data_IF_816032089319
#
_entry.id   IF_816032089319
#
_cell.length_a   1.000
_cell.length_b   1.000
_cell.length_c   1.000
_cell.angle_alpha   90.00
_cell.angle_beta   90.00
_cell.angle_gamma   90.00
#
_symmetry.space_group_name_H-M   'P 1'
#
loop_
_entity.id
_entity.type
_entity.pdbx_description
1 polymer ?
#
# COMPACT_ATOMS: atom_id res chain seq x y z
N UNK A 1 -8.62 -7.81 0.38
CA UNK A 1 -8.42 -6.52 0.77
C UNK A 1 -8.15 -5.72 0.34
N UNK A 2 -8.31 -4.68 -0.56
CA UNK A 2 -8.26 -3.86 -1.26
C UNK A 2 -6.45 -3.05 -1.21
N UNK A 3 -6.07 -3.00 -1.29
CA UNK A 3 -4.71 -2.04 -1.09
C UNK A 3 -4.58 -0.79 -2.46
N UNK A 4 -5.45 -0.33 -2.44
CA UNK A 4 -5.45 1.03 -2.72
C UNK A 4 -5.60 1.94 -2.09
N UNK A 5 -4.12 2.33 -1.83
CA UNK A 5 -4.31 3.32 -0.28
C UNK A 5 -4.21 4.83 -0.03
N UNK A 6 -5.52 4.98 -0.93
CA UNK A 6 -5.81 6.05 -0.60
C UNK A 6 -7.34 6.45 -0.87
N UNK A 7 -7.93 5.50 -1.30
CA UNK A 7 -9.66 5.73 -1.84
C UNK A 7 -10.75 4.57 -0.80
N UNK A 8 -10.47 3.87 -0.46
CA UNK A 8 -11.38 3.02 0.55
C UNK A 8 -12.30 3.72 1.25
N UNK A 9 -11.96 4.74 2.32
CA UNK A 9 -12.93 5.74 3.33
C UNK A 9 -13.15 6.84 2.92
N UNK A 10 -12.42 7.80 1.70
CA UNK A 10 -12.93 9.15 0.97
C UNK A 10 -14.09 9.08 0.05
N UNK A 11 -14.00 7.74 -0.84
CA UNK A 11 -14.55 7.58 -2.17
C UNK A 11 -15.85 6.80 -2.00
N UNK A 12 -15.79 6.36 -1.13
CA UNK A 12 -16.28 4.54 -0.94
C UNK A 12 -17.66 4.74 0.05
N UNK A 13 -19.16 4.24 -0.20
CA UNK A 13 -19.75 4.50 0.69
C UNK A 13 -20.33 3.10 0.85
N UNK A 14 -19.80 2.16 2.20
CA UNK A 14 -20.52 1.05 2.46
C UNK A 14 -21.78 1.31 2.75
N UNK A 15 -23.00 0.97 2.70
CA UNK A 15 -24.43 0.69 3.87
C UNK A 15 -24.56 -0.73 3.99
N UNK A 16 -24.60 -1.00 4.57
CA UNK A 16 -25.19 -2.20 5.32
C UNK A 16 -26.63 -2.47 5.35
N UNK A 17 -27.44 -1.41 5.07
CA UNK A 17 -28.93 -1.24 4.24
C UNK A 17 -29.60 -1.76 3.59
N UNK A 18 -29.35 -3.10 3.04
CA UNK A 18 -30.33 -4.01 2.22
C UNK A 18 -30.25 -3.23 0.30
N UNK A 19 -29.55 -2.30 0.13
CA UNK A 19 -29.17 -1.86 -0.78
C UNK A 19 -28.67 -2.83 -2.18
N UNK A 20 -28.62 -2.73 -3.61
CA UNK A 20 -27.91 -2.94 -4.10
C UNK A 20 -26.09 -2.37 -4.18
N UNK A 21 -25.24 -3.04 -3.46
CA UNK A 21 -24.54 -2.69 -3.13
C UNK A 21 -23.22 -2.48 -4.16
N UNK A 22 -22.62 -1.31 -4.85
CA UNK A 22 -22.25 -1.19 -5.43
C UNK A 22 -20.62 -1.23 -4.86
N UNK A 23 -19.71 -2.05 -6.10
CA UNK A 23 -18.44 -2.66 -4.94
C UNK A 23 -17.41 -1.08 -5.17
N UNK A 24 -16.73 -1.60 -4.02
CA UNK A 24 -15.53 -0.24 -4.32
C UNK A 24 -14.62 0.16 -4.98
N UNK A 25 -14.49 -0.84 -6.06
CA UNK A 25 -13.83 -0.55 -7.27
C UNK A 25 -14.49 -0.01 -8.12
N UNK A 26 -16.16 -0.42 -8.33
CA UNK A 26 -17.09 0.57 -9.06
C UNK A 26 -17.09 1.84 -8.29
N UNK A 27 -16.98 1.91 -7.06
CA UNK A 27 -16.74 3.43 -6.58
C UNK A 27 -16.20 4.20 -7.05
N UNK A 28 -15.01 3.34 -6.68
CA UNK A 28 -13.59 4.51 -7.31
C UNK A 28 -13.61 5.08 -8.49
N UNK A 29 -14.05 4.35 -9.77
CA UNK A 29 -13.98 4.58 -10.94
C UNK A 29 -15.19 5.76 -11.05
N UNK A 30 -15.99 5.51 -10.75
CA UNK A 30 -17.17 6.30 -10.52
C UNK A 30 -17.75 7.28 -9.68
N UNK A 31 -17.71 7.54 -8.37
CA UNK A 31 -17.77 8.75 -7.67
C UNK A 31 -16.49 9.40 -7.66
N UNK A 32 -15.70 8.86 -7.34
CA UNK A 32 -14.04 9.28 -7.60
C UNK A 32 -13.23 9.55 -9.17
N UNK A 33 -14.27 9.76 -9.51
CA UNK A 33 -13.94 9.91 -11.24
C UNK A 33 -12.96 11.17 -11.61
N UNK A 34 -13.21 12.37 -10.42
CA UNK A 34 -12.08 13.37 -10.22
C UNK A 34 -11.10 13.39 -9.31
N UNK A 35 -10.37 12.08 -9.14
CA UNK A 35 -9.63 12.18 -8.39
C UNK A 35 -7.97 12.18 -9.46
N UNK A 36 -7.45 12.87 -9.25
CA UNK A 36 -6.32 13.36 -10.18
C UNK A 36 -5.04 11.66 -9.87
N UNK A 37 -4.89 10.98 -8.68
CA UNK A 37 -4.02 10.25 -8.70
C UNK A 37 -4.42 8.92 -7.87
N UNK A 38 -4.50 7.90 -8.57
CA UNK A 38 -4.96 6.31 -7.66
C UNK A 38 -3.80 5.82 -8.19
N UNK A 39 -3.14 5.44 -6.95
CA UNK A 39 -1.79 4.46 -7.52
C UNK A 39 -1.44 3.48 -6.01
N UNK A 40 -1.17 2.33 -6.56
CA UNK A 40 -1.30 1.05 -5.63
C UNK A 40 -1.20 -0.30 -6.05
N UNK A 41 -1.72 -1.50 -6.06
CA UNK A 41 -2.10 -2.61 -5.92
C UNK A 41 -3.36 -2.67 -6.27
N UNK A 42 -4.56 -3.51 -6.18
CA UNK A 42 -5.79 -4.38 -6.31
C UNK A 42 -6.33 -3.88 -7.69
N UNK A 43 -5.30 -4.23 -8.52
CA UNK A 43 -5.58 -4.56 -10.19
C UNK A 43 -6.50 -5.80 -9.99
N UNK A 44 -6.91 -6.62 -9.76
CA UNK A 44 -7.35 -8.05 -9.81
C UNK A 44 -8.98 -8.02 -9.79
N UNK A 45 -9.39 -6.52 -8.94
CA UNK A 45 -10.38 -6.21 -8.20
C UNK A 45 -11.25 -4.97 -9.47
N UNK A 46 -10.95 -5.07 -10.90
CA UNK A 46 -11.11 -4.18 -11.74
C UNK A 46 -11.40 -4.97 -13.01
N UNK A 47 -11.21 -6.53 -13.18
CA UNK A 47 -11.62 -7.16 -14.50
C UNK A 47 -12.09 -8.35 -13.76
N UNK A 48 -12.88 -8.96 -15.16
CA UNK A 48 -13.56 -10.17 -14.98
C UNK A 48 -12.49 -11.62 -14.51
N UNK A 49 -12.95 -12.94 -14.27
CA UNK A 49 -12.32 -13.75 -13.94
C UNK A 49 -11.34 -14.78 -15.40
N UNK A 50 -12.18 -14.31 -16.28
CA UNK A 50 -11.88 -14.79 -17.71
C UNK A 50 -11.21 -13.54 -18.11
N UNK A 51 -10.02 -12.84 -17.84
CA UNK A 51 -9.28 -11.85 -18.02
C UNK A 51 -7.86 -11.73 -17.44
N UNK A 52 -6.87 -11.87 -17.84
CA UNK A 52 -5.62 -12.18 -17.44
C UNK A 52 -4.77 -10.46 -17.96
N UNK A 53 -5.49 -9.35 -18.21
CA UNK A 53 -5.01 -8.40 -19.37
C UNK A 53 -3.78 -7.85 -18.70
N UNK A 54 -3.05 -8.22 -17.60
CA UNK A 54 -2.02 -6.94 -17.13
C UNK A 54 -1.05 -8.15 -16.31
N UNK A 55 -1.61 -8.62 -15.48
CA UNK A 55 -0.68 -9.42 -14.65
C UNK A 55 -1.12 -11.29 -14.64
N UNK A 56 0.07 -11.65 -14.80
CA UNK A 56 -0.39 -13.57 -14.87
C UNK A 56 -1.25 -14.09 -14.08
N UNK A 57 -2.45 -13.31 -13.93
CA UNK A 57 -3.30 -13.48 -12.65
C UNK A 57 -4.92 -12.99 -12.98
N UNK A 58 -5.73 -13.87 -12.78
CA UNK A 58 -7.17 -13.84 -13.23
C UNK A 58 -7.61 -12.50 -12.45
N UNK A 59 -8.70 -12.03 -13.02
CA UNK A 59 -9.16 -11.01 -12.10
C UNK A 59 -10.58 -12.04 -11.54
N UNK A 60 -11.14 -11.09 -10.76
CA UNK A 60 -12.29 -11.13 -9.43
C UNK A 60 -13.73 -10.61 -9.92
N UNK A 61 -13.40 -10.32 -10.41
CA UNK A 61 -15.27 -9.79 -11.01
C UNK A 61 -15.80 -10.92 -11.79
N UNK A 62 -17.19 -10.87 -11.26
CA UNK A 62 -17.97 -12.01 -11.55
C UNK A 62 -19.12 -11.23 -12.47
N UNK A 63 -19.04 -9.95 -12.48
CA UNK A 63 -20.32 -8.96 -13.42
C UNK A 63 -19.77 -8.74 -14.90
N UNK A 64 -18.45 -9.37 -15.61
CA UNK A 64 -18.08 -9.64 -16.34
C UNK A 64 -17.49 -7.98 -17.01
N UNK A 65 -17.55 -6.49 -15.71
CA UNK A 65 -17.17 -5.42 -15.99
C UNK A 65 -15.64 -5.64 -16.37
N UNK A 66 -15.25 -4.44 -17.05
CA UNK A 66 -13.66 -4.34 -17.20
C UNK A 66 -13.54 -2.44 -17.01
N UNK A 67 -13.29 -2.34 -15.56
CA UNK A 67 -13.51 -0.74 -14.77
C UNK A 67 -12.49 -0.51 -14.80
N UNK A 68 -11.14 -0.78 -15.51
CA UNK A 68 -10.02 -0.02 -16.27
C UNK A 68 -9.94 0.31 -17.68
N UNK A 69 -10.91 -0.46 -18.49
CA UNK A 69 -11.50 -0.48 -19.80
C UNK A 69 -12.64 1.00 -19.65
N UNK A 70 -13.63 0.83 -18.67
CA UNK A 70 -14.52 1.44 -18.63
C UNK A 70 -13.75 2.93 -17.80
N UNK A 71 -12.38 3.47 -17.02
CA UNK A 71 -11.97 4.51 -16.45
C UNK A 71 -11.61 5.22 -17.69
N UNK A 72 -10.62 4.66 -18.30
CA UNK A 72 -9.88 5.23 -19.52
C UNK A 72 -10.88 5.66 -20.37
N UNK A 73 -12.13 4.99 -20.82
CA UNK A 73 -12.80 5.66 -21.72
C UNK A 73 -13.70 6.88 -21.20
N UNK A 74 -13.93 6.95 -19.79
CA UNK A 74 -14.51 7.89 -19.37
C UNK A 74 -13.47 9.01 -19.19
N UNK A 75 -12.13 8.80 -19.29
CA UNK A 75 -11.26 10.03 -18.77
C UNK A 75 -11.31 10.72 -20.42
N UNK A 76 -10.89 9.72 -21.26
CA UNK A 76 -11.01 10.29 -22.67
C UNK A 76 -11.94 11.25 -23.10
N UNK A 77 -13.50 10.77 -22.77
CA UNK A 77 -14.89 11.25 -23.15
C UNK A 77 -14.56 12.77 -22.66
N UNK A 78 -14.22 12.95 -21.50
CA UNK A 78 -13.96 13.99 -20.59
C UNK A 78 -12.54 15.18 -21.12
N UNK A 79 -12.33 14.32 -22.05
CA UNK A 79 -10.94 15.22 -22.52
C UNK A 79 -9.95 15.42 -21.90
N UNK A 80 -9.78 14.78 -20.98
CA UNK A 80 -8.73 14.99 -20.04
C UNK A 80 -7.37 13.87 -20.17
N UNK A 81 -5.83 14.41 -19.65
CA UNK A 81 -5.02 14.20 -20.23
C UNK A 81 -4.90 12.81 -19.44
N UNK A 82 -5.08 12.11 -19.18
CA UNK A 82 -4.89 10.66 -18.11
C UNK A 82 -4.08 9.59 -18.59
N UNK A 83 -3.61 8.39 -18.08
CA UNK A 83 -2.79 7.45 -18.08
C UNK A 83 -3.31 6.46 -16.96
N UNK A 84 -3.19 5.40 -18.02
CA UNK A 84 -3.13 4.08 -17.30
C UNK A 84 -1.84 3.01 -16.99
N UNK A 85 -1.26 2.60 -15.76
CA UNK A 85 -0.24 2.02 -16.06
C UNK A 85 -0.65 0.86 -14.90
N UNK A 86 0.39 0.40 -15.49
CA UNK A 86 0.70 -1.65 -14.66
C UNK A 86 1.66 -2.05 -14.29
N UNK A 87 2.99 -1.20 -14.72
CA UNK A 87 4.75 -2.22 -14.85
C UNK A 87 5.08 -0.66 -14.09
N UNK A 88 6.17 -0.87 -13.18
CA UNK A 88 7.62 0.21 -12.73
C UNK A 88 8.37 0.41 -14.16
N UNK A 89 8.89 0.09 -14.91
CA UNK A 89 8.99 0.30 -16.77
C UNK A 89 7.80 1.27 -16.98
N UNK A 90 6.42 1.21 -17.18
CA UNK A 90 5.77 2.65 -17.33
C UNK A 90 5.81 3.67 -16.66
N UNK A 91 5.72 3.43 -15.55
CA UNK A 91 5.92 4.39 -14.14
C UNK A 91 6.86 5.33 -14.52
N UNK A 92 8.25 4.37 -14.55
CA UNK A 92 9.60 5.11 -14.66
C UNK A 92 9.38 6.40 -16.42
N UNK A 93 8.91 5.93 -17.24
CA UNK A 93 8.85 6.25 -18.53
C UNK A 93 7.77 7.52 -18.71
N UNK A 94 6.55 7.63 -17.47
CA UNK A 94 5.57 8.46 -17.95
C UNK A 94 6.20 10.21 -17.49
N UNK A 95 5.88 10.95 -18.19
CA UNK A 95 5.99 11.64 -18.25
C UNK A 95 4.75 13.26 -17.11
N UNK A 96 5.26 12.84 -16.07
CA UNK A 96 4.18 13.27 -15.00
C UNK A 96 4.01 14.94 -15.31
N UNK A 97 4.58 15.41 -15.90
CA UNK A 97 4.05 17.38 -15.94
C UNK A 97 3.14 17.10 -17.24
N UNK A 98 3.04 16.26 -18.01
CA UNK A 98 2.10 16.12 -19.24
C UNK A 98 0.52 15.08 -18.79
N UNK A 99 0.34 14.76 -17.43
CA UNK A 99 -1.20 13.96 -17.38
C UNK A 99 -1.26 14.64 -15.87
N UNK A 100 -2.58 14.59 -16.18
CA UNK A 100 -3.08 15.25 -15.10
C UNK A 100 -4.23 14.27 -14.40
N UNK A 101 -4.33 13.19 -14.77
CA UNK A 101 -5.10 11.80 -14.55
C UNK A 101 -4.41 10.54 -14.34
N UNK A 102 -4.14 10.04 -13.05
CA UNK A 102 -3.65 8.51 -13.57
C UNK A 102 -3.76 7.20 -12.49
N UNK A 103 -4.42 5.99 -12.93
CA UNK A 103 -4.57 5.12 -12.21
C UNK A 103 -3.47 3.96 -12.70
N UNK A 104 -2.59 3.90 -11.55
CA UNK A 104 -1.58 3.29 -12.07
C UNK A 104 -1.77 1.72 -10.24
N UNK A 105 -2.10 0.90 -10.99
CA UNK A 105 -2.52 0.01 -10.54
C UNK A 105 -1.14 -1.13 -10.90
N UNK A 106 0.17 -1.66 -9.80
CA UNK A 106 1.60 -2.03 -10.38
C UNK A 106 1.42 -3.41 -9.42
N UNK A 107 -0.30 -4.22 -9.00
CA UNK A 107 0.19 -5.47 -8.33
C UNK A 107 -1.50 -5.99 -8.31
N UNK A 108 -1.44 -7.82 -8.50
CA UNK A 108 -2.76 -7.92 -8.82
C UNK A 108 -3.68 -7.83 -7.49
N UNK A 109 -2.88 -8.17 -6.69
CA UNK A 109 -2.99 -7.32 -4.85
C UNK A 109 -2.65 -6.45 -4.46
N UNK A 110 -2.69 -6.29 -2.72
CA UNK A 110 -1.27 -5.50 -2.33
C UNK A 110 -0.16 -5.32 -3.13
N UNK A 111 0.74 -4.27 -2.93
CA UNK A 111 2.02 -4.32 -3.54
C UNK A 111 2.73 -5.50 -2.39
N UNK A 112 4.02 -5.71 -3.41
CA UNK A 112 5.01 -6.51 -2.60
C UNK A 112 5.80 -5.94 -1.13
N UNK A 113 5.74 -6.50 -0.20
CA UNK A 113 6.67 -5.74 0.77
C UNK A 113 8.29 -5.51 0.29
N UNK A 114 8.83 -4.12 0.46
CA UNK A 114 9.48 -3.44 -0.02
C UNK A 114 11.20 -4.67 -0.18
N UNK A 115 11.10 -5.03 0.89
CA UNK A 115 12.18 -6.51 0.96
C UNK A 115 12.16 -7.09 0.20
N UNK A 116 10.95 -7.51 -0.67
CA UNK A 116 10.41 -8.04 -1.64
C UNK A 116 10.59 -7.92 -2.82
N UNK A 117 10.10 -6.67 -2.66
CA UNK A 117 10.31 -5.86 -4.06
C UNK A 117 10.87 -5.91 -5.12
N UNK A 118 10.99 -6.28 -6.59
CA UNK A 118 11.50 -6.49 -7.75
C UNK A 118 11.29 -5.29 -8.16
N UNK A 119 10.42 -5.37 -8.78
CA UNK A 119 9.63 -4.23 -10.11
C UNK A 119 8.90 -3.81 -9.85
N UNK A 120 9.04 -3.01 -9.00
CA UNK A 120 7.31 -2.25 -8.35
C UNK A 120 8.13 -0.38 -8.10
N UNK A 121 7.20 0.56 -8.47
CA UNK A 121 7.72 1.64 -7.87
C UNK A 121 7.43 1.70 -6.02
N UNK A 122 8.79 2.83 -5.42
CA UNK A 122 8.24 2.58 -4.46
C UNK A 122 7.72 3.49 -3.53
N UNK A 123 6.92 3.70 -2.18
CA UNK A 123 6.14 4.01 -2.05
C UNK A 123 6.36 5.57 -2.05
N UNK A 124 7.75 6.01 -2.03
CA UNK A 124 8.58 7.34 -2.30
C UNK A 124 8.16 7.57 -3.48
N UNK A 125 8.49 6.71 -4.70
CA UNK A 125 8.46 7.16 -6.19
C UNK A 125 6.63 7.54 -6.39
N UNK A 126 5.71 6.71 -5.59
CA UNK A 126 4.71 6.99 -6.01
C UNK A 126 3.76 8.24 -5.41
N UNK A 127 4.64 9.10 -4.10
CA UNK A 127 4.36 9.68 -3.56
C UNK A 127 5.26 11.15 -4.53
N UNK A 128 6.18 10.85 -4.87
CA UNK A 128 6.50 12.09 -5.83
C UNK A 128 5.86 12.28 -7.29
N UNK A 129 5.80 11.49 -7.59
CA UNK A 129 4.86 11.21 -8.78
C UNK A 129 3.62 12.07 -8.61
N UNK A 130 2.74 11.55 -7.76
CA UNK A 130 1.77 11.71 -7.38
C UNK A 130 1.57 13.28 -6.57
N UNK A 131 2.84 14.35 -6.00
CA UNK A 131 3.37 15.63 -5.94
C UNK A 131 3.43 16.29 -7.21
N UNK A 132 4.39 15.99 -7.99
CA UNK A 132 4.53 16.26 -9.16
C UNK A 132 3.21 16.43 -10.22
N UNK A 133 2.00 15.91 -9.73
CA UNK A 133 0.49 15.94 -10.59
C UNK A 133 -0.17 17.07 -9.78
N UNK A 134 -0.24 16.78 -8.53
CA UNK A 134 -1.29 17.57 -7.79
C UNK A 134 -0.69 19.04 -7.45
N UNK A 135 0.81 19.35 -7.45
CA UNK A 135 1.31 20.97 -7.08
C UNK A 135 0.97 21.61 -8.57
N UNK A 136 0.42 21.18 -9.50
CA UNK A 136 -0.04 22.13 -10.71
C UNK A 136 -1.38 22.70 -10.11
N UNK A 137 -1.94 22.44 -9.23
CA UNK A 137 -2.74 23.05 -9.37
C UNK A 137 -3.11 24.24 -8.45
N UNK A 138 -3.05 25.68 -8.70
CA UNK A 138 -2.67 26.57 -8.10
C UNK A 138 -4.08 27.02 -6.82
N UNK A 139 -5.37 26.24 -6.57
CA UNK A 139 -5.79 25.82 -5.71
C UNK A 139 -5.60 25.17 -4.39
N UNK A 140 -4.11 24.54 -4.61
CA UNK A 140 -3.79 23.48 -3.28
C UNK A 140 -4.34 22.08 -3.92
N UNK A 141 -3.82 20.95 -2.94
CA UNK A 141 -4.29 19.56 -3.19
C UNK A 141 -4.36 19.21 -2.18
N UNK A 142 -5.19 18.04 -1.78
CA UNK A 142 -4.94 16.72 -0.80
C UNK A 142 -4.42 15.82 -1.17
N UNK A 143 -3.49 15.19 -0.27
CA UNK A 143 -2.74 13.78 -1.12
C UNK A 143 -2.69 12.92 0.69
N UNK A 144 -3.60 11.97 0.29
CA UNK A 144 -3.05 10.57 1.53
C UNK A 144 -1.97 9.96 0.67
N UNK A 145 -1.16 9.41 1.89
CA UNK A 145 -0.18 8.24 1.53
C UNK A 145 0.35 7.78 2.97
N UNK A 146 0.03 6.00 2.61
CA UNK A 146 -0.04 5.55 3.62
C UNK A 146 0.51 4.08 3.20
N UNK A 147 1.62 3.61 4.47
CA UNK A 147 2.14 2.72 4.60
C UNK A 147 1.78 1.54 5.13
N UNK A 148 0.67 0.90 4.05
CA UNK A 148 -0.29 -0.23 4.11
C UNK A 148 0.40 -1.18 4.54
N UNK A 149 1.22 -1.72 4.28
CA UNK A 149 2.21 -3.12 4.72
C UNK A 149 2.61 -2.85 5.96
N UNK A 150 2.44 -1.62 6.77
CA UNK A 150 3.11 -2.20 8.11
C UNK A 150 2.18 -2.86 9.07
N UNK A 151 1.07 -2.73 8.56
CA UNK A 151 0.11 -3.44 9.18
C UNK A 151 0.09 -5.24 8.91
N UNK A 152 0.31 -5.32 7.38
CA UNK A 152 0.90 -6.60 7.57
C UNK A 152 1.61 -7.39 7.85
N UNK A 153 2.94 -6.55 7.98
CA UNK A 153 4.02 -7.19 8.36
C UNK A 153 3.68 -7.48 9.95
N UNK A 154 3.23 -6.98 10.71
CA UNK A 154 2.59 -7.29 12.21
C UNK A 154 1.74 -8.34 12.21
N UNK A 155 0.77 -8.24 11.37
CA UNK A 155 -0.49 -9.54 11.76
C UNK A 155 0.16 -10.43 10.98
N UNK A 156 1.08 -10.90 10.37
CA UNK A 156 2.64 -12.15 10.11
C UNK A 156 3.54 -12.46 11.46
N UNK A 157 3.65 -11.48 12.34
CA UNK A 157 4.42 -11.57 13.30
C UNK A 157 5.89 -11.14 13.01
N UNK A 158 6.20 -10.58 11.74
CA UNK A 158 7.31 -10.24 10.90
C UNK A 158 7.97 -8.68 10.68
N UNK A 159 8.15 -8.64 12.28
CA UNK A 159 8.94 -7.20 12.60
C UNK A 159 10.18 -6.75 11.95
N UNK A 160 10.96 -7.73 11.03
CA UNK A 160 11.72 -7.23 9.99
C UNK A 160 11.37 -6.56 8.68
N UNK A 161 9.84 -6.94 8.37
CA UNK A 161 8.90 -6.33 7.05
C UNK A 161 8.31 -5.10 7.80
N UNK A 162 7.95 -5.35 8.93
CA UNK A 162 6.59 -4.08 9.64
C UNK A 162 7.90 -2.92 9.72
N UNK A 163 8.79 -3.06 10.06
CA UNK A 163 9.82 -2.15 10.49
C UNK A 163 10.33 -1.37 9.23
N UNK A 164 10.73 -2.47 8.20
CA UNK A 164 11.28 -2.23 6.92
C UNK A 164 10.52 -1.32 5.94
N UNK A 165 8.90 -1.24 6.17
CA UNK A 165 8.10 -0.74 5.67
C UNK A 165 7.79 0.08 6.32
N UNK A 166 7.99 0.63 7.59
CA UNK A 166 7.91 2.00 7.97
C UNK A 166 9.35 2.73 7.71
N UNK A 167 10.14 2.21 7.49
CA UNK A 167 11.03 3.03 6.42
C UNK A 167 10.73 3.50 5.25
N UNK A 168 9.96 3.00 4.55
CA UNK A 168 9.62 3.47 3.35
C UNK A 168 8.70 4.28 3.17
N UNK A 169 7.51 4.40 4.22
CA UNK A 169 6.69 5.78 4.84
C UNK A 169 7.89 6.58 5.29
N UNK A 170 8.66 6.35 6.16
CA UNK A 170 9.47 7.76 6.38
C UNK A 170 10.65 8.42 5.37
N UNK A 171 10.79 7.37 4.37
CA UNK A 171 11.17 7.94 2.96
C UNK A 171 10.16 8.94 2.10
N UNK A 172 8.94 8.14 1.57
CA UNK A 172 7.82 9.30 1.16
C UNK A 172 7.81 10.65 1.98
N UNK A 173 7.62 10.44 3.46
CA UNK A 173 7.57 12.17 4.43
C UNK A 173 8.89 12.88 4.07
N UNK A 174 10.22 12.21 4.12
CA UNK A 174 11.12 13.30 3.80
C UNK A 174 10.85 13.33 1.76
N UNK A 175 10.94 12.53 1.41
CA UNK A 175 10.09 13.18 -0.39
C UNK A 175 9.34 13.87 -0.20
N UNK A 176 8.42 14.10 0.27
CA UNK A 176 7.11 15.26 0.64
C UNK A 176 7.71 16.40 1.35
N UNK A 177 8.73 16.21 2.30
CA UNK A 177 9.16 17.55 2.52
C UNK A 177 10.23 18.11 1.86
N UNK A 178 10.85 17.66 0.74
CA UNK A 178 11.88 17.63 -0.21
C UNK A 178 11.14 18.31 -1.52
N UNK A 179 9.90 18.68 -1.26
CA UNK A 179 9.23 19.11 -2.60
C UNK A 179 7.98 19.91 -2.37
N UNK A 180 7.57 20.22 -1.36
CA UNK A 180 6.73 20.90 -1.12
C UNK A 180 7.39 22.35 -0.07
N UNK A 181 6.30 23.65 0.17
CA UNK A 181 6.69 24.35 1.19
C UNK A 181 6.39 24.11 2.38
N UNK A 182 6.55 23.99 3.26
CA UNK A 182 5.98 23.68 4.76
C UNK A 182 4.85 24.94 5.27
N UNK A 183 5.64 26.43 4.38
CA UNK A 183 4.29 27.26 5.22
C UNK A 183 3.22 27.47 4.86
N UNK A 184 2.73 26.50 3.10
CA UNK A 184 1.70 26.49 2.73
C UNK A 184 1.17 25.11 2.67
N UNK A 185 2.14 24.09 3.33
CA UNK A 185 1.06 22.49 3.80
C UNK A 185 1.56 22.37 4.96
N UNK A 186 0.07 21.97 4.83
CA UNK A 186 0.18 20.95 6.58
C UNK A 186 0.34 19.66 6.15
N UNK A 187 1.59 18.81 6.63
CA UNK A 187 1.45 17.38 6.88
C UNK A 187 1.30 16.87 8.00
N UNK A 188 0.46 16.26 8.15
CA UNK A 188 0.37 15.34 8.85
C UNK A 188 0.63 13.56 8.85
N UNK A 189 1.42 12.74 10.15
CA UNK A 189 1.58 11.73 10.35
C UNK A 189 0.71 11.08 11.10
N UNK A 190 0.07 9.96 10.93
CA UNK A 190 -0.54 9.15 12.15
C UNK A 190 -0.62 7.78 11.82
N UNK A 191 -0.98 7.25 12.78
CA UNK A 191 -1.14 5.38 12.44
C UNK A 191 -2.94 5.73 12.64
N UNK A 192 -3.37 4.80 12.23
CA UNK A 192 -5.18 4.32 12.44
C UNK A 192 -5.22 3.52 13.38
N UNK A 193 -4.40 2.56 13.84
CA UNK A 193 -3.66 1.96 14.83
C UNK A 193 -2.86 1.75 15.49
N UNK A 194 -2.73 0.84 16.56
CA UNK A 194 -1.14 0.25 17.10
C UNK A 194 -1.45 -1.53 16.55
N UNK A 195 -0.45 -2.14 16.96
CA UNK A 195 -0.19 -3.55 17.09
C UNK A 195 0.32 -4.10 18.76
N UNK A 196 0.37 -5.35 18.87
CA UNK A 196 0.71 -5.83 20.40
C UNK A 196 1.81 -6.26 20.20
N UNK A 197 3.29 -5.34 19.43
CA UNK A 197 4.26 -5.27 19.27
C UNK A 197 5.49 -4.97 20.38
N UNK A 198 6.21 -5.32 20.71
CA UNK A 198 7.03 -4.96 21.95
C UNK A 198 8.25 -5.06 21.78
N UNK A 199 9.45 -3.96 22.26
CA UNK A 199 11.24 -4.04 22.41
C UNK A 199 11.24 -4.63 23.58
N UNK A 200 11.51 -5.60 23.78
CA UNK A 200 11.33 -6.61 25.38
C UNK A 200 12.95 -7.18 25.67
N UNK A 201 13.31 -7.36 26.27
CA UNK A 201 14.90 -7.57 27.24
C UNK A 201 15.68 -6.73 27.53
N UNK A 202 16.93 -6.89 27.57
CA UNK A 202 17.75 -5.55 28.30
C UNK A 202 19.42 -5.88 26.85
N UNK A 203 18.95 -5.65 25.69
CA UNK A 203 19.90 -5.11 25.08
C UNK A 203 20.51 -4.51 25.12
N UNK A 204 21.98 -4.20 24.69
CA UNK A 204 22.66 -3.10 24.88
C UNK A 204 22.44 -2.13 23.63
N UNK A 205 22.94 -1.22 23.48
CA UNK A 205 22.81 0.03 22.67
C UNK A 205 23.17 -0.71 21.49
N UNK A 206 24.11 -1.27 20.75
CA UNK A 206 24.71 -1.46 19.40
C UNK A 206 23.77 -2.67 18.76
N UNK A 207 22.78 -3.34 19.43
CA UNK A 207 22.16 -5.15 19.50
C UNK A 207 21.43 -4.29 18.17
N UNK A 208 21.31 -4.90 17.22
CA UNK A 208 19.95 -5.05 16.70
C UNK A 208 18.43 -4.88 16.99
N UNK A 209 17.32 -4.23 16.56
CA UNK A 209 16.15 -4.33 16.38
C UNK A 209 15.35 -5.75 16.33
N UNK A 210 16.27 -6.48 15.38
CA UNK A 210 15.45 -7.72 15.55
C UNK A 210 16.37 -8.85 15.51
N UNK A 211 17.77 -8.57 16.33
CA UNK A 211 18.30 -9.38 17.43
C UNK A 211 17.42 -10.01 18.36
N UNK A 212 17.85 -11.42 18.77
CA UNK A 212 17.59 -11.97 20.00
C UNK A 212 18.47 -11.65 21.05
N UNK A 213 17.75 -10.76 22.24
CA UNK A 213 19.15 -10.77 23.06
C UNK A 213 18.99 -11.50 23.94
N UNK A 214 20.37 -11.66 24.37
CA UNK A 214 21.35 -12.83 25.11
C UNK A 214 21.79 -12.44 25.78
N UNK A 215 21.69 -10.94 26.35
CA UNK A 215 22.53 -10.61 27.20
C UNK A 215 22.17 -11.33 28.63
N UNK A 216 20.94 -12.11 29.19
CA UNK A 216 20.20 -12.17 30.37
C UNK A 216 20.86 -13.80 30.38
N UNK A 217 21.85 -14.27 29.62
CA UNK A 217 22.51 -15.99 29.44
C UNK A 217 22.91 -16.25 30.87
N UNK A 218 23.66 -15.13 31.75
CA UNK A 218 24.51 -15.65 33.00
C UNK A 218 23.34 -15.67 34.47
N UNK A 219 22.22 -15.21 34.32
CA UNK A 219 21.63 -15.58 35.98
C UNK A 219 20.38 -15.79 35.68
N UNK A 220 19.51 -16.89 34.08
CA UNK A 220 18.40 -17.39 34.60
C UNK A 220 18.54 -19.07 33.91
N UNK A 221 18.85 -19.47 35.30
CA UNK A 221 18.61 -21.07 35.27
C UNK A 221 17.06 -21.64 35.67
N UNK A 222 16.27 -21.10 35.92
CA UNK A 222 15.04 -21.20 36.34
C UNK A 222 13.62 -20.42 35.74
N UNK A 223 13.76 -19.70 34.77
CA UNK A 223 12.53 -19.21 33.93
C UNK A 223 11.79 -20.42 33.28
N UNK A 224 11.23 -21.20 32.93
CA UNK A 224 10.51 -22.09 32.24
C UNK A 224 9.87 -20.75 31.88
N UNK A 225 9.53 -21.47 30.07
CA UNK A 225 9.10 -20.87 29.13
C UNK A 225 7.76 -21.58 29.02
N UNK A 226 6.65 -21.07 29.08
CA UNK A 226 5.41 -21.71 28.53
C UNK A 226 5.53 -21.60 26.96
N UNK A 227 6.12 -23.02 26.90
CA UNK A 227 5.94 -23.52 25.16
C UNK A 227 4.21 -24.08 25.42
N UNK A 228 3.10 -23.66 24.98
CA UNK A 228 2.06 -23.59 24.37
C UNK A 228 2.01 -24.53 23.26
N UNK A 229 2.14 -25.95 23.84
CA UNK A 229 2.11 -27.23 23.21
C UNK A 229 0.98 -27.16 22.26
N UNK A 230 1.01 -27.00 20.86
CA UNK A 230 0.09 -27.64 19.24
C UNK A 230 1.42 -28.46 18.93
N UNK A 231 1.34 -29.56 18.85
CA UNK A 231 2.19 -30.69 18.34
C UNK A 231 2.42 -30.71 16.76
N UNK A 232 3.69 -30.43 16.61
CA UNK A 232 4.21 -31.38 15.54
C UNK A 232 5.03 -32.00 15.64
N UNK A 233 5.40 -33.74 15.57
CA UNK A 233 6.14 -34.33 15.98
C UNK A 233 7.70 -34.29 14.83
N UNK A 234 8.81 -34.15 15.21
CA UNK A 234 9.83 -34.97 14.89
C UNK A 234 10.43 -35.23 16.20
N UNK A 235 10.50 -36.50 16.71
CA UNK A 235 11.94 -37.00 17.38
C UNK A 235 11.42 -38.68 16.54
N UNK A 236 12.17 -39.54 16.78
CA UNK A 236 13.91 -39.46 16.77
C UNK A 236 14.56 -40.20 15.64
N UNK A 237 15.68 -40.19 15.38
CA UNK A 237 16.78 -41.27 15.85
C UNK A 237 18.24 -40.57 14.98
N UNK A 238 18.94 -40.90 16.40
CA UNK A 238 20.65 -40.91 16.21
C UNK A 238 21.23 -40.05 15.52
#
# INVERSE_FOLDING_TARGET
>A
MLTITVLKTFAIETSDLGFKCTDAATQLITNASNVNVIMGGGASEFYSTNDTLIFDAKGKRNDSRNLLREWEEMQTRLGRKHLLLHTNVQFKQANWSSVDYVLGLFAPNHMAFQLDSKDQPSLADMTEAAIKILSRNSMGFLLLVEGGRIDHGHHGDQANYALSETLELEKAIEKTMSLVDEKETLLIVTADHSHGYGVIGYATRNMSVLDVDNTAKTIVSQTRYWRTTSNLYMDNAL
#
